data_IF_802388654638
#
_entry.id   IF_802388654638
#
_cell.length_a   1.000
_cell.length_b   1.000
_cell.length_c   1.000
_cell.angle_alpha   90.00
_cell.angle_beta   90.00
_cell.angle_gamma   90.00
#
_symmetry.space_group_name_H-M   'P 1'
#
loop_
_entity.id
_entity.type
_entity.pdbx_description
1 polymer ?
#
# COMPACT_ATOMS: atom_id res chain seq x y z
N UNK A 1 -46.58 -51.06 30.65
CA UNK A 1 -45.25 -50.49 30.61
C UNK A 1 -44.78 -50.29 29.58
N UNK A 2 -44.33 -48.99 28.62
CA UNK A 2 -43.50 -48.08 28.40
C UNK A 2 -43.75 -46.76 27.68
N UNK A 3 -42.92 -45.66 28.24
CA UNK A 3 -43.21 -44.02 27.88
C UNK A 3 -42.30 -43.85 26.65
N UNK A 4 -42.26 -43.60 25.52
CA UNK A 4 -41.12 -42.83 25.26
C UNK A 4 -41.86 -41.06 24.66
N UNK A 5 -41.17 -40.55 25.42
CA UNK A 5 -41.26 -38.72 25.21
C UNK A 5 -40.20 -38.80 24.10
N UNK A 6 -40.12 -37.96 22.81
CA UNK A 6 -39.14 -37.66 22.22
C UNK A 6 -39.04 -35.87 22.21
N UNK A 7 -38.48 -35.51 22.82
CA UNK A 7 -37.96 -34.14 23.09
C UNK A 7 -36.85 -33.89 21.66
N UNK A 8 -37.49 -33.06 20.80
CA UNK A 8 -36.74 -32.64 19.79
C UNK A 8 -35.83 -31.46 20.62
N UNK A 9 -34.44 -31.48 20.31
CA UNK A 9 -33.26 -30.09 20.75
C UNK A 9 -33.14 -29.37 19.77
N UNK A 10 -33.31 -28.11 19.67
CA UNK A 10 -33.55 -27.02 18.85
C UNK A 10 -31.56 -26.54 19.00
N UNK A 11 -31.28 -26.89 17.99
CA UNK A 11 -29.52 -26.17 17.98
C UNK A 11 -29.51 -24.90 17.81
N UNK A 12 -28.99 -23.83 18.27
CA UNK A 12 -29.09 -22.22 18.05
C UNK A 12 -27.57 -22.20 17.71
N UNK A 13 -27.44 -22.08 16.66
CA UNK A 13 -26.11 -22.01 16.07
C UNK A 13 -25.59 -19.84 16.07
N UNK A 14 -25.21 -19.68 16.94
CA UNK A 14 -24.79 -18.21 17.31
C UNK A 14 -23.21 -18.01 16.43
N UNK A 15 -23.73 -17.59 15.27
CA UNK A 15 -22.31 -17.11 14.30
C UNK A 15 -21.80 -15.40 14.95
N UNK A 16 -20.83 -16.24 15.80
CA UNK A 16 -19.85 -14.86 16.41
C UNK A 16 -19.39 -14.26 14.99
N UNK A 17 -19.26 -13.19 15.25
CA UNK A 17 -18.34 -12.30 13.82
C UNK A 17 -17.11 -12.10 14.88
N UNK A 18 -16.02 -12.60 14.45
CA UNK A 18 -14.53 -12.00 15.28
C UNK A 18 -14.25 -10.51 14.37
N UNK A 19 -14.10 -10.07 15.17
CA UNK A 19 -13.50 -8.50 15.10
C UNK A 19 -12.28 -9.16 14.53
N UNK A 20 -11.17 -8.55 13.04
CA UNK A 20 -10.17 -8.38 13.29
C UNK A 20 -9.44 -7.37 13.77
N UNK A 21 -8.50 -8.35 14.93
CA UNK A 21 -7.44 -7.68 16.06
C UNK A 21 -6.69 -6.98 15.52
N UNK A 22 -6.26 -5.86 15.24
CA UNK A 22 -5.40 -4.90 15.19
C UNK A 22 -4.31 -5.19 15.93
N UNK A 23 -3.12 -5.53 16.05
CA UNK A 23 -1.78 -5.30 16.49
C UNK A 23 -0.73 -6.01 16.03
N UNK A 24 0.12 -5.82 14.90
CA UNK A 24 1.39 -6.84 14.17
C UNK A 24 2.76 -6.07 14.86
N UNK A 25 3.33 -6.82 15.66
CA UNK A 25 4.63 -6.15 15.98
C UNK A 25 5.59 -6.82 15.75
N UNK A 26 6.93 -6.82 15.32
CA UNK A 26 8.05 -8.12 14.85
C UNK A 26 8.01 -8.37 16.19
N UNK A 27 7.56 -9.84 16.73
CA UNK A 27 8.00 -10.32 18.17
C UNK A 27 7.01 -11.66 18.87
N UNK A 28 5.34 -11.57 18.32
CA UNK A 28 4.76 -12.19 18.39
C UNK A 28 4.09 -13.54 17.52
N UNK A 29 5.07 -14.11 16.69
CA UNK A 29 5.10 -14.92 15.76
C UNK A 29 3.93 -14.68 14.91
N UNK A 30 3.50 -13.57 14.12
CA UNK A 30 2.47 -12.97 13.26
C UNK A 30 3.21 -13.07 11.91
N UNK A 31 2.03 -13.56 10.90
CA UNK A 31 2.58 -14.04 9.53
C UNK A 31 3.31 -12.89 8.84
N UNK A 32 4.33 -13.09 8.35
CA UNK A 32 5.34 -12.29 7.32
C UNK A 32 4.11 -12.33 6.09
N UNK A 33 4.19 -10.62 6.14
CA UNK A 33 3.43 -10.73 4.93
C UNK A 33 4.22 -11.04 3.14
N UNK A 34 3.91 -12.06 2.78
CA UNK A 34 4.88 -12.18 1.60
C UNK A 34 4.24 -11.52 -0.20
N UNK A 35 4.86 -10.40 0.01
CA UNK A 35 4.47 -9.60 -1.17
C UNK A 35 4.28 -10.22 -2.46
N UNK A 36 5.52 -11.02 -2.65
CA UNK A 36 5.61 -11.64 -3.76
C UNK A 36 4.47 -12.59 -4.02
N UNK A 37 3.87 -13.16 -3.16
CA UNK A 37 2.55 -14.45 -3.86
C UNK A 37 1.64 -13.65 -3.54
N UNK A 38 1.12 -12.57 -3.60
CA UNK A 38 0.08 -11.53 -4.15
C UNK A 38 -0.05 -11.33 -5.76
N UNK A 39 1.09 -11.16 -6.09
CA UNK A 39 1.52 -10.30 -7.20
C UNK A 39 1.73 -9.42 -7.77
N UNK A 40 2.33 -8.27 -8.35
CA UNK A 40 3.05 -7.24 -8.60
C UNK A 40 1.61 -6.55 -9.22
N UNK A 41 1.27 -6.69 -9.91
CA UNK A 41 -0.26 -6.59 -10.62
C UNK A 41 -0.79 -6.38 -10.03
N UNK A 42 -1.31 -7.32 -8.82
CA UNK A 42 -2.56 -7.11 -8.13
C UNK A 42 -2.79 -6.25 -6.86
N UNK A 43 -1.53 -5.89 -6.14
CA UNK A 43 -1.18 -4.82 -5.54
C UNK A 43 -1.11 -3.61 -5.85
N UNK A 44 -0.37 -3.14 -6.87
CA UNK A 44 -1.07 -1.71 -7.85
C UNK A 44 -2.07 -1.83 -8.65
N UNK A 45 -2.91 -3.10 -8.16
CA UNK A 45 -4.09 -2.89 -9.18
C UNK A 45 -5.43 -1.75 -7.85
N UNK A 46 -5.03 -2.99 -6.73
CA UNK A 46 -5.77 -2.84 -5.63
C UNK A 46 -5.59 -1.60 -4.76
N UNK A 47 -4.58 -1.03 -4.32
CA UNK A 47 -3.62 0.27 -4.13
C UNK A 47 -4.50 1.18 -4.88
N UNK A 48 -4.27 1.26 -6.25
CA UNK A 48 -5.09 1.95 -7.14
C UNK A 48 -6.71 2.09 -6.91
N UNK A 49 -7.19 1.30 -7.02
CA UNK A 49 -8.68 1.27 -6.52
C UNK A 49 -8.82 1.94 -4.81
N UNK A 50 -7.81 1.70 -4.20
CA UNK A 50 -8.09 2.30 -2.60
C UNK A 50 -8.02 3.56 -2.84
N UNK A 51 -7.16 4.18 -3.59
CA UNK A 51 -6.68 5.75 -4.09
C UNK A 51 -7.44 6.46 -4.47
N UNK A 52 -8.17 5.85 -5.51
CA UNK A 52 -9.00 6.26 -6.09
C UNK A 52 -10.66 6.21 -5.30
N UNK A 53 -11.00 5.40 -4.96
CA UNK A 53 -12.21 5.35 -3.53
C UNK A 53 -11.89 6.58 -2.96
N UNK A 54 -11.18 6.53 -2.48
CA UNK A 54 -10.63 8.10 -1.50
C UNK A 54 -10.90 9.06 -1.99
N UNK A 55 -10.56 9.74 -3.21
CA UNK A 55 -10.73 10.43 -3.67
C UNK A 55 -11.58 10.84 -4.83
N UNK A 56 -12.44 9.75 -5.16
CA UNK A 56 -13.65 10.04 -5.40
C UNK A 56 -14.67 10.24 -4.35
N UNK A 57 -14.24 9.58 -3.02
CA UNK A 57 -15.18 10.19 -1.74
C UNK A 57 -15.16 11.84 -1.56
N UNK A 58 -14.65 12.26 -2.13
CA UNK A 58 -13.49 13.84 -2.23
C UNK A 58 -13.88 14.95 -3.11
N UNK A 59 -14.76 13.82 -3.99
CA UNK A 59 -14.97 14.43 -5.63
C UNK A 59 -13.81 14.92 -6.50
N UNK A 60 -12.69 14.28 -6.20
CA UNK A 60 -11.47 14.67 -6.81
C UNK A 60 -11.55 13.29 -8.36
N UNK A 61 -10.69 13.68 -9.39
CA UNK A 61 -10.65 12.67 -10.68
C UNK A 61 -9.88 11.24 -10.13
N UNK A 62 -10.33 10.07 -10.59
CA UNK A 62 -9.43 9.03 -10.47
C UNK A 62 -8.16 9.54 -11.29
N UNK A 63 -7.04 8.66 -10.83
CA UNK A 63 -5.50 8.36 -10.93
C UNK A 63 -5.85 7.37 -12.25
N UNK A 64 -4.56 7.42 -12.75
CA UNK A 64 -4.06 6.12 -13.79
C UNK A 64 -2.58 5.57 -13.29
N UNK A 65 -2.60 4.37 -13.50
CA UNK A 65 -0.95 3.93 -12.99
C UNK A 65 -0.32 4.24 -14.35
N UNK A 66 0.69 4.76 -14.15
CA UNK A 66 1.65 4.94 -15.25
C UNK A 66 3.26 4.09 -14.97
N UNK A 67 3.31 3.56 -16.40
CA UNK A 67 4.72 2.50 -16.05
C UNK A 67 5.98 3.16 -15.99
N UNK A 68 6.25 4.79 -16.23
CA UNK A 68 7.59 5.40 -16.00
C UNK A 68 7.63 5.56 -14.39
N UNK A 69 6.85 6.10 -14.02
CA UNK A 69 6.26 6.38 -12.19
C UNK A 69 6.40 4.81 -11.88
N UNK A 70 6.03 3.51 -11.61
CA UNK A 70 5.95 2.84 -11.84
C UNK A 70 7.52 1.83 -11.65
N UNK A 71 8.47 2.24 -12.97
CA UNK A 71 9.64 2.07 -12.96
C UNK A 71 10.47 2.96 -11.75
N UNK A 72 10.58 3.83 -11.64
CA UNK A 72 11.18 5.31 -10.77
C UNK A 72 10.78 4.68 -9.50
N UNK A 73 9.50 4.42 -9.01
CA UNK A 73 9.38 3.54 -7.77
C UNK A 73 10.17 2.31 -6.99
N UNK A 74 10.38 1.66 -8.02
CA UNK A 74 10.91 0.10 -7.87
C UNK A 74 11.95 0.57 -8.01
N UNK A 75 12.78 1.55 -8.67
CA UNK A 75 14.13 1.30 -8.89
C UNK A 75 14.44 2.10 -7.18
N UNK A 76 14.07 3.16 -6.96
CA UNK A 76 13.74 4.17 -5.52
C UNK A 76 13.58 2.87 -4.36
N UNK A 77 12.77 2.23 -4.57
CA UNK A 77 12.59 1.41 -3.24
C UNK A 77 13.61 0.20 -2.90
N UNK A 78 14.43 -0.43 -4.08
CA UNK A 78 15.25 -0.98 -3.89
C UNK A 78 16.49 -0.93 -3.51
N UNK A 79 16.69 0.97 -3.58
CA UNK A 79 18.03 1.84 -3.20
C UNK A 79 17.56 1.95 -2.05
N UNK A 80 16.10 2.18 -1.54
CA UNK A 80 16.87 2.64 -0.10
C UNK A 80 16.71 1.50 0.66
N UNK A 81 15.95 -0.16 0.18
CA UNK A 81 16.98 -1.47 0.88
C UNK A 81 17.98 -1.31 1.25
N UNK A 82 18.75 -1.03 -0.26
CA UNK A 82 20.77 -1.01 -0.17
C UNK A 82 20.91 0.05 0.92
N UNK A 83 20.11 1.29 1.10
CA UNK A 83 20.90 1.95 1.80
C UNK A 83 20.11 1.59 3.32
N UNK A 84 19.34 0.76 3.54
CA UNK A 84 18.82 0.76 5.05
C UNK A 84 18.26 1.66 5.39
N UNK A 85 17.49 2.68 4.52
CA UNK A 85 17.18 4.32 4.85
C UNK A 85 15.66 4.83 4.20
N UNK A 86 14.81 5.13 4.78
CA UNK A 86 13.45 5.43 4.15
C UNK A 86 14.52 6.79 3.87
N UNK A 87 14.65 7.83 2.66
CA UNK A 87 15.07 8.86 2.37
C UNK A 87 14.41 9.04 0.84
N UNK A 88 13.77 10.17 0.21
CA UNK A 88 13.69 10.42 -1.02
C UNK A 88 14.85 10.80 -1.66
N UNK A 89 15.90 10.62 -1.68
CA UNK A 89 17.43 10.92 -2.00
C UNK A 89 17.77 9.68 -2.82
N UNK A 90 18.10 8.95 -3.59
CA UNK A 90 19.09 8.25 -4.16
C UNK A 90 20.02 8.75 -3.73
N UNK A 91 20.87 6.71 -3.48
CA UNK A 91 22.65 6.73 -3.33
C UNK A 91 23.31 7.34 -4.10
N UNK A 92 22.30 7.61 -5.48
CA UNK A 92 23.11 7.98 -6.65
C UNK A 92 23.03 9.91 -6.12
N UNK A 93 22.21 10.81 -5.25
CA UNK A 93 22.05 11.86 -5.24
C UNK A 93 20.83 12.13 -5.83
N UNK A 94 20.26 11.37 -6.55
CA UNK A 94 18.95 11.86 -7.47
C UNK A 94 17.80 11.72 -6.62
N UNK A 95 17.39 13.04 -7.27
CA UNK A 95 16.02 13.20 -6.50
C UNK A 95 14.90 13.01 -7.18
N UNK A 96 13.97 12.56 -6.06
CA UNK A 96 12.41 11.98 -7.36
C UNK A 96 12.11 12.86 -8.54
N UNK A 97 12.60 13.79 -9.17
CA UNK A 97 12.49 14.69 -10.37
C UNK A 97 13.34 13.95 -11.22
N UNK A 98 14.46 14.09 -11.13
CA UNK A 98 15.28 13.41 -11.65
C UNK A 98 15.65 11.77 -11.79
N UNK A 99 14.79 11.12 -11.20
CA UNK A 99 14.23 9.38 -11.22
C UNK A 99 13.37 9.70 -12.22
N UNK A 100 12.53 10.17 -12.30
CA UNK A 100 11.42 10.77 -13.54
C UNK A 100 11.51 10.64 -14.53
N UNK A 101 12.67 12.24 -14.80
CA UNK A 101 13.36 12.03 -16.08
C UNK A 101 13.59 10.57 -16.89
N UNK A 102 14.55 10.34 -15.73
CA UNK A 102 15.59 9.14 -16.28
C UNK A 102 14.61 8.02 -16.27
N UNK A 103 13.37 7.42 -15.93
CA UNK A 103 12.67 6.53 -16.44
C UNK A 103 11.48 7.47 -17.51
N UNK A 104 11.88 8.66 -18.08
CA UNK A 104 11.02 9.24 -19.31
C UNK A 104 9.44 9.54 -18.38
N UNK A 105 9.35 10.01 -17.90
CA UNK A 105 8.25 10.63 -17.18
C UNK A 105 8.88 12.01 -17.32
N UNK A 106 7.50 12.90 -18.33
CA UNK A 106 7.31 14.50 -18.91
C UNK A 106 6.62 15.19 -18.34
N UNK A 107 5.26 14.80 -17.34
CA UNK A 107 4.69 15.15 -16.43
C UNK A 107 4.91 16.03 -15.65
N UNK A 108 3.85 16.91 -14.87
CA UNK A 108 4.18 17.89 -13.60
C UNK A 108 4.24 16.63 -12.34
N UNK A 109 5.30 16.81 -11.75
CA UNK A 109 5.74 16.04 -10.70
C UNK A 109 5.10 16.35 -9.46
N UNK A 110 4.30 15.79 -8.97
CA UNK A 110 3.37 16.33 -7.58
C UNK A 110 3.72 15.93 -5.81
N UNK A 111 4.35 14.37 -6.09
CA UNK A 111 4.87 14.10 -4.99
C UNK A 111 5.54 12.96 -4.90
N UNK A 112 5.96 12.81 -4.04
CA UNK A 112 6.94 11.42 -3.42
C UNK A 112 6.35 10.38 -1.80
N UNK A 113 5.92 9.93 -1.55
CA UNK A 113 5.28 9.41 -0.56
C UNK A 113 6.06 8.13 -0.27
N UNK A 114 6.91 7.96 0.93
CA UNK A 114 8.11 6.14 1.07
C UNK A 114 7.58 5.98 2.41
N UNK A 115 7.28 4.67 2.50
CA UNK A 115 7.73 4.08 3.99
C UNK A 115 8.17 2.87 3.89
N UNK A 116 8.87 2.99 5.34
CA UNK A 116 9.79 1.43 5.91
C UNK A 116 8.87 1.00 6.70
N UNK A 117 8.41 -0.48 6.56
CA UNK A 117 6.99 -0.82 7.56
C UNK A 117 7.60 -2.53 7.13
N UNK A 118 6.54 -3.51 8.32
CA UNK A 118 6.17 -4.78 7.69
C UNK A 118 4.65 -4.90 6.93
N UNK A 119 4.42 -3.78 6.63
CA UNK A 119 2.58 -3.79 6.70
C UNK A 119 2.44 -3.59 5.01
N UNK A 120 1.12 -4.02 4.79
CA UNK A 120 1.05 -3.93 3.00
C UNK A 120 0.27 -2.85 2.64
N UNK A 121 -0.02 -2.86 1.42
CA UNK A 121 -0.12 -1.40 0.68
C UNK A 121 -1.36 -0.86 1.27
N UNK A 122 -2.34 -1.43 2.17
CA UNK A 122 -3.84 -0.66 2.43
C UNK A 122 -3.64 0.00 3.91
N UNK A 123 -2.44 -1.07 4.77
CA UNK A 123 -2.33 -0.40 6.35
C UNK A 123 -1.22 0.66 5.58
N UNK A 124 -0.20 0.99 4.54
CA UNK A 124 0.58 1.79 3.93
C UNK A 124 -0.34 2.53 3.73
N UNK A 125 -1.52 2.55 2.99
CA UNK A 125 -1.86 3.39 2.45
C UNK A 125 -3.03 4.74 3.68
N UNK A 126 -3.39 4.04 4.59
CA UNK A 126 -4.29 3.88 6.04
C UNK A 126 -3.12 5.15 6.51
N UNK A 127 -1.43 4.81 6.70
CA UNK A 127 -0.96 5.90 7.26
C UNK A 127 -0.49 6.66 6.84
N UNK A 128 -0.52 6.81 5.03
CA UNK A 128 0.27 7.88 4.48
C UNK A 128 -1.43 8.78 4.51
N UNK A 129 -2.32 8.61 4.73
CA UNK A 129 -3.78 9.41 4.52
C UNK A 129 -3.33 10.06 6.33
N UNK A 130 -3.31 9.35 6.95
CA UNK A 130 -3.55 9.83 8.48
C UNK A 130 -2.22 10.87 8.50
N UNK A 131 -1.52 11.35 7.60
CA UNK A 131 -0.19 11.94 7.91
C UNK A 131 -0.73 13.52 6.54
N UNK A 132 -0.64 14.45 7.35
CA UNK A 132 -1.07 15.84 6.44
C UNK A 132 -0.14 16.00 5.17
N UNK A 133 0.85 16.10 5.67
CA UNK A 133 1.87 16.10 4.55
C UNK A 133 1.72 15.02 3.02
N UNK A 134 1.63 13.76 3.22
CA UNK A 134 1.72 12.72 2.69
C UNK A 134 0.07 12.24 1.68
N UNK A 135 -0.84 13.05 2.41
CA UNK A 135 -2.18 12.89 2.19
C UNK A 135 -2.34 13.91 1.31
N UNK A 136 -1.60 15.23 1.36
CA UNK A 136 -1.94 16.07 0.72
C UNK A 136 -1.30 15.56 -0.85
N UNK A 137 -0.96 14.91 -1.04
CA UNK A 137 -0.05 14.34 -2.55
C UNK A 137 -0.77 13.53 -3.48
N UNK A 138 -1.62 12.48 -2.30
CA UNK A 138 -2.70 11.95 -2.57
C UNK A 138 -4.01 12.44 -3.18
N UNK A 139 -4.33 13.43 -2.33
CA UNK A 139 -5.57 14.21 -2.66
C UNK A 139 -5.19 15.33 -3.71
N UNK A 140 -4.12 15.46 -4.12
CA UNK A 140 -4.25 17.02 -4.82
C UNK A 140 -4.60 16.88 -6.62
N UNK A 141 -5.44 17.96 -6.40
CA UNK A 141 -6.54 18.08 -7.46
C UNK A 141 -5.86 18.08 -9.45
N UNK A 142 -4.52 18.47 -9.43
CA UNK A 142 -3.90 18.56 -10.21
C UNK A 142 -3.29 17.09 -10.68
N UNK A 143 -3.66 16.04 -9.86
CA UNK A 143 -2.85 14.46 -9.91
C UNK A 143 -3.74 13.71 -11.04
N UNK A 144 -3.12 13.08 -11.82
CA UNK A 144 -3.74 12.34 -13.13
C UNK A 144 -3.11 10.91 -13.01
N UNK A 145 -1.95 11.24 -12.33
CA UNK A 145 -0.90 9.93 -12.77
C UNK A 145 -0.74 9.46 -11.47
N UNK A 146 -0.65 7.69 -11.49
CA UNK A 146 0.43 7.43 -10.08
C UNK A 146 1.31 6.27 -10.23
N UNK A 147 2.22 5.90 -9.71
CA UNK A 147 3.30 4.81 -9.63
C UNK A 147 3.10 4.65 -8.03
N UNK A 148 2.94 2.93 -8.01
CA UNK A 148 3.55 2.54 -7.08
C UNK A 148 3.91 1.35 -6.84
N UNK A 149 5.17 1.07 -6.05
CA UNK A 149 6.13 0.00 -6.24
C UNK A 149 6.72 -0.43 -4.95
N UNK A 150 7.34 -1.45 -4.87
CA UNK A 150 8.06 -1.82 -3.09
C UNK A 150 9.40 -2.82 -3.50
N UNK A 151 9.80 -2.83 -2.12
CA UNK A 151 11.05 -3.91 -2.32
C UNK A 151 10.81 -4.48 -0.72
N UNK A 152 11.11 -5.43 -1.05
CA UNK A 152 11.02 -6.68 0.19
C UNK A 152 11.60 -7.46 0.52
N UNK A 153 12.25 -7.05 2.01
CA UNK A 153 13.76 -7.70 2.25
C UNK A 153 13.64 -9.31 2.88
N UNK A 154 14.52 -10.04 2.99
CA UNK A 154 14.14 -11.18 3.43
C UNK A 154 13.66 -11.78 4.63
N UNK A 155 14.25 -10.27 5.54
CA UNK A 155 13.45 -10.24 6.91
C UNK A 155 11.61 -10.10 7.24
N UNK A 156 11.24 -9.74 5.91
CA UNK A 156 10.12 -9.49 5.77
C UNK A 156 9.52 -7.95 5.90
N UNK A 157 10.43 -7.03 5.82
CA UNK A 157 10.92 -5.32 5.88
C UNK A 157 10.68 -4.81 4.33
N UNK A 158 9.60 -4.22 4.42
CA UNK A 158 9.05 -3.61 2.95
C UNK A 158 9.08 -1.98 3.09
N UNK A 159 9.86 -1.74 1.93
CA UNK A 159 10.30 -0.17 1.36
C UNK A 159 9.04 -0.38 0.08
N UNK A 160 8.03 0.98 0.59
CA UNK A 160 6.92 1.64 -0.33
C UNK A 160 7.62 2.57 -0.95
N UNK A 161 7.16 2.74 -2.06
CA UNK A 161 7.36 4.22 -2.82
C UNK A 161 6.61 4.40 -3.91
N UNK A 162 5.05 5.62 -3.31
CA UNK A 162 4.29 6.00 -4.11
C UNK A 162 4.62 7.31 -4.80
N UNK A 163 4.47 7.34 -5.98
CA UNK A 163 4.51 8.91 -7.28
C UNK A 163 3.65 9.13 -7.81
N UNK A 164 3.06 10.45 -7.34
CA UNK A 164 1.96 11.12 -8.23
C UNK A 164 2.22 12.47 -8.96
N UNK A 165 1.52 12.02 -9.73
CA UNK A 165 1.99 12.98 -10.96
C UNK A 165 0.78 13.66 -11.97
N UNK A 166 0.65 14.38 -12.81
CA UNK A 166 -0.12 15.05 -14.16
C UNK A 166 0.25 14.55 -15.41
#
# INVERSE_FOLDING_TARGET
MWKVLLTTALLIVLAACETPSVKNRPGDGTVIIQMGRIGVDKVQFRHLDSVNAVRQARGLSALSLDTSLIRAAKSHASDMSAQNRPWHFGSDGSSPLDRLVTYGYNGEFIGENVSETFEDDFNTLDVWMNVPLSASIILDPKATKMGIAWHQDTNGKIWWVQLIAN
#
